data_IF_313228231391
#
_entry.id   IF_313228231391
#
_cell.length_a   1.000
_cell.length_b   1.000
_cell.length_c   1.000
_cell.angle_alpha   90.00
_cell.angle_beta   90.00
_cell.angle_gamma   90.00
#
_symmetry.space_group_name_H-M   'P 1'
#
loop_
_entity.id
_entity.type
_entity.pdbx_description
1 polymer ?
#
# COMPACT_ATOMS: atom_id res chain seq x y z
N UNK A 1 -9.35 -2.70 -1.79
CA UNK A 1 -9.73 -4.12 -3.16
C UNK A 1 -9.81 -3.75 -4.48
N UNK A 2 -9.62 -4.68 -5.56
CA UNK A 2 -9.79 -4.37 -7.03
C UNK A 2 -11.30 -4.78 -7.20
N UNK A 3 -12.23 -3.48 -7.09
CA UNK A 3 -13.61 -3.39 -7.63
C UNK A 3 -13.93 -4.47 -8.40
N UNK A 4 -13.18 -4.20 -9.76
CA UNK A 4 -13.59 -4.95 -11.01
C UNK A 4 -12.28 -5.27 -11.62
N UNK A 5 -11.39 -6.49 -11.20
CA UNK A 5 -10.79 -7.21 -12.02
C UNK A 5 -10.51 -7.14 -13.71
N UNK A 6 -11.89 -7.52 -13.92
CA UNK A 6 -12.01 -7.43 -15.58
C UNK A 6 -11.76 -6.21 -16.19
N UNK A 7 -11.71 -5.26 -15.54
CA UNK A 7 -11.33 -3.58 -15.93
C UNK A 7 -9.78 -4.10 -16.38
N UNK A 8 -9.18 -4.89 -15.53
CA UNK A 8 -7.82 -4.95 -16.64
C UNK A 8 -8.01 -5.42 -17.97
N UNK A 9 -8.47 -6.44 -18.12
CA UNK A 9 -8.73 -7.55 -19.22
C UNK A 9 -9.52 -6.59 -20.60
N UNK A 10 -10.36 -5.88 -20.03
CA UNK A 10 -10.84 -4.77 -21.02
C UNK A 10 -9.71 -3.45 -21.33
N UNK A 11 -8.80 -3.12 -20.67
CA UNK A 11 -8.08 -2.51 -21.10
C UNK A 11 -6.62 -2.85 -22.20
N UNK A 12 -6.53 -4.46 -21.43
CA UNK A 12 -5.55 -5.24 -22.17
C UNK A 12 -6.63 -5.39 -24.07
N UNK A 13 -7.84 -5.56 -24.30
CA UNK A 13 -8.26 -5.86 -25.28
C UNK A 13 -8.75 -4.60 -26.33
N UNK A 14 -8.40 -3.26 -25.45
CA UNK A 14 -9.08 -2.17 -26.12
C UNK A 14 -7.87 -1.83 -27.07
N UNK A 15 -6.64 -2.70 -27.25
CA UNK A 15 -5.79 -2.28 -28.07
C UNK A 15 -4.34 -2.79 -27.84
N UNK A 16 -3.00 -2.78 -28.48
CA UNK A 16 -1.56 -2.62 -28.43
C UNK A 16 -1.04 -1.55 -27.72
N UNK A 17 -0.82 -1.15 -26.68
CA UNK A 17 -0.28 -0.36 -25.55
C UNK A 17 1.38 -0.39 -26.28
N UNK A 18 1.76 -1.38 -26.27
CA UNK A 18 3.51 -1.64 -26.67
C UNK A 18 3.28 -0.76 -28.41
N UNK A 19 2.69 -1.02 -29.07
CA UNK A 19 3.21 -0.23 -30.22
C UNK A 19 3.53 -1.77 -31.18
N UNK A 20 3.45 -2.49 -31.30
CA UNK A 20 4.19 -3.94 -31.79
C UNK A 20 2.73 -4.53 -32.70
N UNK A 21 2.26 -3.84 -32.86
CA UNK A 21 0.70 -4.20 -33.61
C UNK A 21 0.15 -5.43 -33.48
N UNK A 22 -0.27 -5.42 -32.63
CA UNK A 22 -0.97 -6.64 -31.44
C UNK A 22 -2.51 -6.47 -32.17
N UNK A 23 -3.22 -7.44 -32.42
CA UNK A 23 -4.77 -6.84 -31.69
C UNK A 23 -4.90 -6.44 -30.58
N UNK A 24 -4.18 -6.79 -29.49
CA UNK A 24 -4.87 -6.56 -27.50
C UNK A 24 -3.02 -6.37 -27.40
N UNK A 25 -3.18 -6.10 -26.17
CA UNK A 25 -2.07 -5.88 -25.06
C UNK A 25 -1.91 -7.32 -24.58
N UNK A 26 -0.62 -8.36 -24.74
CA UNK A 26 0.15 -9.22 -24.44
C UNK A 26 0.29 -9.06 -22.80
N UNK A 27 0.90 -7.79 -23.00
CA UNK A 27 1.32 -7.99 -21.08
C UNK A 27 0.65 -7.71 -19.97
N UNK A 28 -0.38 -6.56 -20.66
CA UNK A 28 -1.58 -6.14 -19.39
C UNK A 28 -2.46 -7.71 -19.39
N UNK A 29 -2.26 -8.45 -20.56
CA UNK A 29 -3.32 -9.77 -20.52
C UNK A 29 -2.52 -10.80 -19.39
N UNK A 30 -0.98 -11.13 -19.91
CA UNK A 30 -0.25 -11.49 -19.05
C UNK A 30 -0.56 -11.27 -17.32
N UNK A 31 -0.29 -9.77 -17.37
CA UNK A 31 -0.52 -9.49 -15.46
C UNK A 31 -2.16 -9.59 -15.55
N UNK A 32 -3.10 -9.94 -16.19
CA UNK A 32 -4.42 -10.26 -15.45
C UNK A 32 -4.62 -11.91 -15.47
N UNK A 33 -3.89 -12.69 -16.24
CA UNK A 33 -3.45 -14.06 -15.63
C UNK A 33 -3.64 -14.56 -14.42
N UNK A 34 -2.05 -13.56 -14.10
CA UNK A 34 -1.47 -13.48 -12.87
C UNK A 34 -2.41 -12.90 -11.99
N UNK A 35 -3.10 -12.20 -12.50
CA UNK A 35 -3.93 -11.08 -10.92
C UNK A 35 -5.25 -12.05 -10.66
N UNK A 36 -5.76 -12.56 -11.90
CA UNK A 36 -7.09 -13.57 -11.04
C UNK A 36 -6.27 -15.10 -10.41
N UNK A 37 -5.50 -15.72 -11.04
CA UNK A 37 -5.16 -17.10 -10.34
C UNK A 37 -5.72 -18.12 -10.93
N UNK A 38 -6.57 -18.58 -10.96
CA UNK A 38 -7.13 -19.80 -11.09
C UNK A 38 -9.01 -19.58 -11.52
N UNK A 39 -8.96 -18.24 -11.67
CA UNK A 39 -10.22 -17.84 -11.97
C UNK A 39 -10.48 -17.94 -13.54
N UNK A 40 -11.57 -19.00 -13.67
CA UNK A 40 -12.01 -19.10 -15.20
C UNK A 40 -13.39 -18.32 -15.60
N UNK A 41 -12.74 -17.26 -16.34
CA UNK A 41 -13.72 -16.04 -16.66
C UNK A 41 -13.31 -15.99 -18.17
N UNK A 42 -14.63 -15.65 -19.04
CA UNK A 42 -14.63 -15.42 -20.32
C UNK A 42 -13.15 -15.19 -21.04
N UNK A 43 -12.84 -13.48 -20.50
CA UNK A 43 -11.29 -12.61 -20.84
C UNK A 43 -10.29 -13.96 -20.58
N UNK A 44 -10.09 -14.89 -19.56
CA UNK A 44 -9.28 -15.56 -19.31
C UNK A 44 -9.07 -17.07 -20.03
N UNK A 45 -10.38 -17.24 -20.57
CA UNK A 45 -10.20 -18.59 -21.17
C UNK A 45 -9.55 -17.83 -22.75
N UNK A 46 -10.06 -16.58 -23.14
CA UNK A 46 -9.73 -16.13 -24.45
C UNK A 46 -8.35 -16.08 -24.50
N UNK A 47 -7.37 -15.44 -23.75
CA UNK A 47 -6.22 -15.16 -23.42
C UNK A 47 -5.88 -16.56 -23.35
N UNK A 48 -6.10 -17.12 -23.17
CA UNK A 48 -5.23 -18.43 -22.64
C UNK A 48 -4.88 -19.38 -24.15
N UNK A 49 -6.22 -19.60 -24.65
CA UNK A 49 -6.75 -19.52 -26.24
C UNK A 49 -5.56 -18.71 -27.04
N UNK A 50 -5.16 -17.51 -26.85
CA UNK A 50 -4.49 -16.85 -27.86
C UNK A 50 -3.11 -17.02 -27.24
N UNK A 51 -2.68 -18.31 -26.69
CA UNK A 51 -1.83 -18.58 -26.01
C UNK A 51 -0.69 -17.58 -25.02
N UNK A 52 -1.45 -16.76 -24.16
CA UNK A 52 -0.84 -16.01 -23.35
C UNK A 52 -0.75 -16.85 -21.81
N UNK A 53 0.50 -16.60 -21.32
CA UNK A 53 0.86 -17.74 -19.91
C UNK A 53 0.74 -16.00 -18.94
N UNK A 54 0.53 -16.85 -17.68
CA UNK A 54 0.27 -15.50 -16.74
C UNK A 54 1.53 -15.05 -16.82
N UNK A 55 2.07 -13.82 -16.34
CA UNK A 55 3.27 -12.84 -16.09
C UNK A 55 4.03 -13.31 -14.57
N UNK A 56 4.90 -13.03 -14.48
CA UNK A 56 5.89 -13.47 -13.52
C UNK A 56 5.41 -12.41 -12.43
N UNK A 57 5.13 -12.78 -11.14
CA UNK A 57 5.23 -11.24 -10.31
C UNK A 57 6.48 -10.08 -10.20
N UNK A 58 5.91 -9.03 -10.27
CA UNK A 58 6.96 -7.92 -10.48
C UNK A 58 7.84 -8.28 -9.04
N UNK A 59 9.14 -7.58 -9.32
CA UNK A 59 10.10 -7.62 -7.99
C UNK A 59 10.67 -6.63 -8.03
N UNK A 60 11.26 -5.87 -6.98
CA UNK A 60 12.02 -4.56 -7.17
C UNK A 60 11.52 -3.70 -6.03
N UNK A 61 11.83 -2.15 -5.83
CA UNK A 61 11.11 -1.18 -5.51
C UNK A 61 10.40 -0.17 -6.61
N UNK A 62 9.23 -0.18 -6.11
CA UNK A 62 7.94 0.80 -6.84
C UNK A 62 7.80 1.87 -6.04
N UNK A 63 8.01 3.16 -6.81
CA UNK A 63 8.06 4.24 -5.79
C UNK A 63 6.46 5.24 -6.11
N UNK A 64 5.60 5.45 -5.33
CA UNK A 64 4.68 5.83 -5.92
C UNK A 64 4.25 7.21 -4.59
N UNK A 65 5.60 8.60 -4.93
CA UNK A 65 5.14 9.45 -4.42
C UNK A 65 3.88 10.62 -4.71
N UNK A 66 3.38 10.20 -5.72
CA UNK A 66 1.84 10.69 -5.30
C UNK A 66 0.88 10.35 -4.30
N UNK A 67 1.34 9.07 -3.85
CA UNK A 67 0.85 8.41 -2.40
C UNK A 67 1.74 8.72 -1.24
N UNK A 68 2.79 9.37 -1.31
CA UNK A 68 3.42 8.95 0.00
C UNK A 68 4.00 7.82 0.46
N UNK A 69 4.13 6.93 -0.79
CA UNK A 69 4.37 5.66 -0.58
C UNK A 69 5.29 4.70 -1.53
N UNK A 70 5.99 3.39 -0.94
CA UNK A 70 6.94 2.76 -1.50
C UNK A 70 6.49 1.36 -1.56
N UNK A 71 7.07 0.43 -2.37
CA UNK A 71 6.57 -0.76 -2.40
C UNK A 71 7.72 -1.73 -2.36
N UNK A 72 8.17 -2.50 -1.18
CA UNK A 72 9.70 -3.68 -1.81
C UNK A 72 9.00 -5.06 -1.99
N UNK A 73 9.10 -5.71 -3.27
CA UNK A 73 8.64 -6.94 -3.11
C UNK A 73 9.56 -8.36 -3.61
N UNK A 74 9.65 -8.88 -3.21
CA UNK A 74 10.93 -10.33 -3.12
C UNK A 74 9.80 -11.10 -4.27
N UNK A 75 10.33 -12.15 -4.01
CA UNK A 75 9.60 -13.92 -4.08
C UNK A 75 8.83 -14.15 -3.07
N UNK A 76 8.96 -14.35 -1.87
CA UNK A 76 8.29 -14.52 -1.19
C UNK A 76 7.29 -13.64 -0.01
N UNK A 77 7.91 -12.37 -0.26
CA UNK A 77 7.17 -11.38 0.31
C UNK A 77 7.29 -10.10 0.01
N UNK A 78 6.51 -8.75 1.04
CA UNK A 78 6.63 -7.94 0.25
C UNK A 78 6.08 -6.52 1.52
N UNK A 79 6.78 -5.44 1.40
CA UNK A 79 6.24 -4.87 2.42
C UNK A 79 5.96 -3.18 1.36
N UNK A 80 4.65 -2.57 2.09
CA UNK A 80 4.48 -1.89 1.80
C UNK A 80 4.96 -0.39 3.12
N UNK A 81 5.26 0.75 2.66
CA UNK A 81 5.64 1.48 3.32
C UNK A 81 4.73 2.93 2.91
N UNK A 82 4.45 3.77 4.16
CA UNK A 82 2.92 4.60 3.66
C UNK A 82 3.38 5.84 4.88
N UNK A 83 3.24 6.85 4.10
CA UNK A 83 3.70 8.62 5.16
C UNK A 83 1.88 8.96 4.57
N UNK A 84 2.36 10.36 4.78
CA UNK A 84 0.97 11.71 4.25
C UNK A 84 2.24 12.88 4.99
N UNK A 85 1.62 14.14 4.43
CA UNK A 85 1.97 14.88 3.94
C UNK A 85 0.81 15.83 3.95
N UNK A 86 1.21 17.57 3.82
CA UNK A 86 0.45 18.42 4.09
C UNK A 86 -0.79 18.44 2.55
N UNK A 87 -0.13 17.94 1.71
CA UNK A 87 -0.70 17.24 0.24
C UNK A 87 -1.39 16.17 -0.06
N UNK A 88 -0.45 15.21 0.54
CA UNK A 88 -1.32 13.56 0.56
C UNK A 88 -1.77 13.39 2.07
N UNK A 89 -2.83 13.37 1.85
CA UNK A 89 -4.10 12.64 3.28
C UNK A 89 -3.46 11.26 4.28
N UNK A 90 -3.44 11.26 5.32
CA UNK A 90 -3.11 9.88 5.53
C UNK A 90 -3.68 8.65 5.70
N UNK A 91 -4.97 8.94 6.25
CA UNK A 91 -6.14 7.56 6.76
C UNK A 91 -7.75 7.97 5.46
N UNK A 92 -8.03 7.10 5.02
CA UNK A 92 -9.33 6.94 5.03
C UNK A 92 -9.73 6.09 5.91
N UNK A 93 -10.88 6.63 6.48
CA UNK A 93 -11.43 5.93 8.10
C UNK A 93 -12.79 5.46 7.41
N UNK A 94 -13.04 4.39 7.94
CA UNK A 94 -14.77 3.53 7.70
C UNK A 94 -14.79 2.94 8.94
N UNK A 95 -16.03 3.48 9.55
CA UNK A 95 -16.56 2.83 10.72
C UNK A 95 -16.58 1.72 11.21
N UNK A 96 -16.80 0.70 9.89
CA UNK A 96 -16.78 -0.63 10.18
C UNK A 96 -15.56 -1.81 9.93
N UNK A 97 -14.59 -0.74 9.32
CA UNK A 97 -13.36 -1.62 9.19
C UNK A 97 -12.37 -0.97 9.32
N UNK A 98 -11.94 0.11 9.73
CA UNK A 98 -10.94 0.40 10.40
C UNK A 98 -10.89 1.97 11.62
N UNK A 99 -12.38 2.04 12.36
CA UNK A 99 -12.62 3.81 12.73
C UNK A 99 -12.09 4.46 13.81
N UNK A 100 -10.35 3.05 14.09
CA UNK A 100 -9.76 3.43 15.17
C UNK A 100 -8.14 3.90 14.03
N UNK A 101 -8.40 3.80 12.93
CA UNK A 101 -7.06 4.06 11.99
C UNK A 101 -6.30 5.02 11.53
N UNK A 102 -6.29 5.80 12.39
CA UNK A 102 -5.80 7.60 12.54
C UNK A 102 -4.24 7.32 11.90
N UNK A 103 -3.80 5.98 12.40
CA UNK A 103 -2.08 5.66 12.57
C UNK A 103 -1.59 4.90 11.18
N UNK A 104 -2.74 4.71 10.49
CA UNK A 104 -2.26 4.09 9.06
C UNK A 104 -0.88 4.50 8.23
N UNK A 105 -0.73 5.85 8.24
CA UNK A 105 0.22 6.39 7.84
C UNK A 105 0.81 7.34 8.24
N UNK A 106 1.39 7.32 9.29
CA UNK A 106 2.35 7.43 10.29
C UNK A 106 3.71 6.55 10.33
N UNK A 107 4.16 6.75 8.95
CA UNK A 107 5.34 5.98 8.57
C UNK A 107 5.01 4.24 8.54
N UNK A 108 4.11 3.83 8.33
CA UNK A 108 3.89 2.37 8.48
C UNK A 108 4.90 1.94 7.26
N UNK A 109 4.70 0.39 8.21
CA UNK A 109 5.81 -0.71 7.76
C UNK A 109 4.99 -1.95 7.49
N UNK A 110 4.01 -2.47 6.69
CA UNK A 110 3.18 -3.26 6.30
C UNK A 110 4.32 -4.65 5.99
N UNK A 111 4.14 -5.52 6.39
CA UNK A 111 5.18 -6.78 5.82
C UNK A 111 4.45 -8.09 5.77
N UNK A 112 3.90 -8.74 4.56
CA UNK A 112 3.16 -9.11 3.51
C UNK A 112 4.24 -10.64 3.47
N UNK A 113 3.73 -11.68 3.65
CA UNK A 113 4.32 -13.01 3.16
C UNK A 113 3.45 -13.77 2.32
N UNK A 114 3.81 -14.76 2.24
CA UNK A 114 2.88 -15.96 1.62
C UNK A 114 1.81 -16.13 2.04
N UNK A 115 0.76 -16.29 0.75
CA UNK A 115 -0.69 -16.81 1.11
C UNK A 115 -1.50 -15.89 1.10
N UNK A 116 -2.44 -15.26 1.55
CA UNK A 116 -3.28 -14.09 1.44
C UNK A 116 -3.42 -13.23 2.51
N UNK A 117 -2.36 -12.59 3.53
CA UNK A 117 -2.31 -12.16 4.56
C UNK A 117 -3.40 -11.26 4.32
N UNK A 118 -3.39 -10.32 3.76
CA UNK A 118 -4.80 -8.95 3.65
C UNK A 118 -6.14 -9.41 3.60
N UNK A 119 -6.41 -10.69 3.35
CA UNK A 119 -8.07 -11.41 4.09
C UNK A 119 -8.21 -11.75 5.57
N UNK A 120 -9.86 -11.54 5.60
CA UNK A 120 -9.80 -11.71 6.67
C UNK A 120 -9.51 -12.81 7.72
N UNK A 121 -9.84 -13.90 6.81
CA UNK A 121 -9.71 -15.05 7.30
C UNK A 121 -8.24 -15.71 6.76
N UNK A 122 -7.44 -15.14 6.06
CA UNK A 122 -6.02 -15.79 6.49
C UNK A 122 -5.33 -14.28 7.21
N UNK A 123 -5.75 -13.54 7.71
CA UNK A 123 -4.97 -12.57 8.61
C UNK A 123 -5.81 -12.62 10.01
N UNK A 124 -6.56 -13.07 10.12
CA UNK A 124 -7.60 -13.66 11.41
C UNK A 124 -7.91 -12.16 11.90
N UNK A 125 -7.79 -11.10 10.86
CA UNK A 125 -7.92 -10.24 11.60
C UNK A 125 -9.77 -9.23 12.25
N UNK A 126 -9.79 -8.60 12.95
CA UNK A 126 -11.09 -8.25 13.79
C UNK A 126 -10.57 -6.59 14.29
N UNK A 127 -11.24 -5.80 14.11
CA UNK A 127 -11.21 -4.52 13.87
C UNK A 127 -11.36 -4.47 15.81
N UNK A 128 -11.77 -4.91 16.44
CA UNK A 128 -12.06 -4.57 17.82
C UNK A 128 -10.89 -5.23 18.69
N UNK A 129 -10.01 -6.23 18.22
CA UNK A 129 -9.15 -7.11 18.52
C UNK A 129 -7.58 -6.82 18.32
N UNK A 130 -7.55 -5.49 17.16
CA UNK A 130 -6.37 -5.01 16.76
C UNK A 130 -6.06 -3.82 17.70
N UNK A 131 -4.52 -4.09 18.00
CA UNK A 131 -4.03 -2.91 18.80
C UNK A 131 -3.47 -1.31 17.81
N UNK A 132 -4.40 -0.62 17.29
CA UNK A 132 -4.54 0.50 17.22
C UNK A 132 -3.58 1.63 17.36
N UNK A 133 -2.77 1.39 18.30
CA UNK A 133 -2.06 2.54 18.56
C UNK A 133 -0.35 1.75 18.23
N UNK A 134 -0.62 0.79 17.70
CA UNK A 134 0.67 0.10 17.68
C UNK A 134 1.10 -0.63 16.36
N UNK A 135 1.06 -0.04 15.20
CA UNK A 135 1.05 -0.45 13.68
C UNK A 135 2.30 -0.53 13.07
N UNK A 136 2.75 -1.63 12.66
CA UNK A 136 4.28 -1.98 12.65
C UNK A 136 4.63 -0.56 11.63
N UNK A 137 6.04 -0.48 11.91
CA UNK A 137 6.64 0.94 12.27
C UNK A 137 6.05 2.26 12.15
N UNK A 138 5.19 2.89 12.41
CA UNK A 138 4.73 4.10 12.85
C UNK A 138 5.03 4.58 14.29
N UNK A 139 5.06 5.99 14.00
CA UNK A 139 5.65 6.19 15.73
C UNK A 139 4.12 7.28 15.95
N UNK A 140 3.71 6.74 17.21
CA UNK A 140 1.91 7.33 17.08
C UNK A 140 2.15 7.83 18.96
N UNK A 141 1.46 8.70 19.12
CA UNK A 141 0.47 8.91 20.79
C UNK A 141 -0.23 7.78 21.12
N UNK A 142 0.50 6.84 21.73
CA UNK A 142 -0.73 6.05 22.47
C UNK A 142 -1.68 6.54 23.27
N UNK A 143 -3.20 6.34 22.85
CA UNK A 143 -4.65 7.03 22.96
C UNK A 143 -5.16 5.82 23.94
N UNK A 144 -5.95 6.21 24.69
CA UNK A 144 -7.66 5.17 24.68
C UNK A 144 -7.83 5.02 23.52
N UNK A 145 -9.16 3.81 23.40
CA UNK A 145 -9.82 3.96 22.05
C UNK A 145 -10.97 4.57 21.83
N UNK A 146 -11.55 4.93 22.81
CA UNK A 146 -12.58 5.90 22.82
C UNK A 146 -11.48 7.32 21.96
N UNK A 147 -10.74 7.55 22.21
CA UNK A 147 -10.52 8.90 21.92
C UNK A 147 -9.41 8.64 20.18
N UNK A 148 -9.47 7.07 19.87
CA UNK A 148 -8.72 7.04 18.60
C UNK A 148 -10.04 6.74 17.78
N UNK A 149 -11.44 6.65 18.66
CA UNK A 149 -12.48 6.56 17.44
C UNK A 149 -12.53 7.84 16.55
N UNK A 150 -12.74 7.81 15.56
CA UNK A 150 -13.12 8.99 14.53
C UNK A 150 -14.40 9.18 14.45
N UNK A 151 -14.55 10.53 14.77
CA UNK A 151 -15.84 11.48 15.15
C UNK A 151 -16.38 11.91 14.33
N UNK A 152 -15.79 11.78 12.53
CA UNK A 152 -16.83 11.27 11.60
C UNK A 152 -17.09 9.68 11.13
N UNK A 153 -18.43 10.18 10.60
CA UNK A 153 -18.85 9.22 9.51
C UNK A 153 -18.60 9.17 8.33
N UNK A 154 -17.35 8.48 8.03
CA UNK A 154 -16.81 8.64 7.07
C UNK A 154 -15.22 8.47 6.87
N UNK A 155 -14.63 9.82 5.56
CA UNK A 155 -13.18 9.60 5.45
C UNK A 155 -12.80 11.02 6.68
N UNK A 156 -11.62 10.61 6.74
CA UNK A 156 -10.65 11.36 8.07
C UNK A 156 -9.57 11.89 7.17
N UNK A 157 -9.70 13.09 6.72
CA UNK A 157 -8.53 13.46 5.77
C UNK A 157 -7.60 14.16 6.80
N UNK A 158 -6.85 13.07 7.68
CA UNK A 158 -6.02 14.11 8.34
C UNK A 158 -4.51 14.33 7.21
N UNK A 159 -3.88 15.59 7.59
CA UNK A 159 -3.19 15.94 7.00
C UNK A 159 -1.87 16.53 7.86
N UNK A 160 -0.87 16.20 7.64
CA UNK A 160 0.45 16.74 8.27
C UNK A 160 0.84 18.62 8.20
N UNK A 161 1.94 18.92 8.84
CA UNK A 161 1.97 20.03 8.68
C UNK A 161 3.38 20.14 7.63
N UNK A 162 4.32 18.31 7.91
CA UNK A 162 5.33 18.44 6.90
C UNK A 162 5.37 17.91 5.30
N UNK A 163 6.01 18.40 4.71
CA UNK A 163 5.63 18.20 3.32
C UNK A 163 6.68 16.74 2.54
N UNK A 164 7.63 16.93 3.62
CA UNK A 164 8.60 15.22 3.64
C UNK A 164 7.86 14.18 3.83
N UNK A 165 7.86 13.96 2.94
CA UNK A 165 7.45 11.80 2.56
C UNK A 165 7.33 11.59 1.28
N UNK A 166 8.13 10.40 1.02
CA UNK A 166 8.09 9.88 -0.18
C UNK A 166 9.49 8.37 -0.26
N UNK A 167 9.48 8.40 -1.45
CA UNK A 167 10.12 7.35 -1.65
C UNK A 167 10.92 7.32 -3.13
N UNK A 168 12.41 6.52 -3.00
CA UNK A 168 13.35 6.64 -4.35
C UNK A 168 14.02 5.02 -4.57
N UNK A 169 13.84 5.14 -5.60
CA UNK A 169 14.44 3.47 -6.19
C UNK A 169 15.80 3.53 -6.94
N UNK A 170 16.46 2.75 -6.62
CA UNK A 170 17.81 2.82 -7.27
C UNK A 170 17.76 1.18 -8.38
N UNK A 171 17.76 1.47 -9.62
CA UNK A 171 17.60 0.34 -10.80
C UNK A 171 16.28 -0.38 -10.29
N UNK A 172 15.59 0.46 -9.74
CA UNK A 172 13.83 -0.77 -9.66
C UNK A 172 14.05 -1.92 -9.14
N UNK A 173 15.35 -2.15 -7.90
CA UNK A 173 15.79 -3.03 -7.43
C UNK A 173 15.52 -2.60 -6.28
N UNK A 174 16.58 -1.70 -5.76
CA UNK A 174 16.63 -1.32 -4.35
C UNK A 174 15.87 -0.17 -4.27
N UNK A 175 15.50 0.23 -3.29
CA UNK A 175 15.21 1.92 -2.95
C UNK A 175 15.42 2.10 -1.41
N UNK A 176 14.33 3.64 -0.98
CA UNK A 176 14.45 3.87 0.44
C UNK A 176 13.13 4.10 0.32
N UNK A 177 12.44 4.75 1.61
CA UNK A 177 11.07 5.61 1.91
C UNK A 177 11.62 6.41 2.81
N UNK A 178 11.56 8.00 2.90
CA UNK A 178 11.75 8.94 4.37
C UNK A 178 10.58 9.20 4.52
N UNK A 179 10.49 10.02 5.85
CA UNK A 179 9.56 10.60 6.39
C UNK A 179 9.75 11.97 7.29
N UNK A 180 9.67 13.19 7.40
CA UNK A 180 9.37 14.18 8.34
C UNK A 180 7.58 13.60 9.00
N UNK A 181 7.69 13.14 10.37
CA UNK A 181 6.08 13.35 10.85
C UNK A 181 6.22 14.20 11.95
N UNK A 182 5.12 14.93 11.74
CA UNK A 182 4.74 16.01 12.92
C UNK A 182 3.31 15.85 12.91
N UNK A 183 2.74 15.35 14.58
CA UNK A 183 1.61 15.14 14.66
C UNK A 183 0.64 16.74 14.56
N UNK A 184 -0.76 16.58 14.36
CA UNK A 184 -1.45 17.56 14.26
C UNK A 184 -1.65 18.38 15.70
N UNK A 185 -2.35 19.52 15.55
CA UNK A 185 -2.48 20.09 16.67
C UNK A 185 -3.78 20.27 17.25
N UNK A 186 -4.32 19.38 17.26
CA UNK A 186 -5.33 18.79 17.69
C UNK A 186 -6.05 18.67 19.61
N UNK A 187 -6.78 18.31 19.61
CA UNK A 187 -7.18 17.47 21.23
C UNK A 187 -6.71 16.21 21.36
N UNK A 188 -6.05 16.18 22.56
CA UNK A 188 -5.38 14.74 22.54
C UNK A 188 -4.20 14.44 21.91
N UNK A 189 -4.09 15.33 20.50
CA UNK A 189 -2.20 15.88 20.08
C UNK A 189 -1.76 16.58 20.09
N UNK A 190 -0.57 16.72 20.03
CA UNK A 190 0.46 17.94 20.32
C UNK A 190 1.58 18.08 18.66
N UNK A 191 1.58 19.20 18.04
CA UNK A 191 2.49 19.57 16.78
C UNK A 191 4.08 19.08 17.45
N UNK A 192 4.65 19.36 18.71
CA UNK A 192 5.91 19.25 19.23
C UNK A 192 5.91 17.42 19.05
N UNK A 193 5.31 16.89 18.75
CA UNK A 193 5.48 15.39 18.68
C UNK A 193 6.03 15.10 17.13
N UNK A 194 7.39 15.54 17.46
CA UNK A 194 8.06 15.24 15.83
C UNK A 194 8.82 13.72 15.25
N UNK A 195 8.64 13.08 14.80
CA UNK A 195 10.08 12.33 14.40
C UNK A 195 10.52 12.11 12.40
N UNK A 196 11.89 11.98 12.39
CA UNK A 196 12.21 11.65 11.29
C UNK A 196 12.00 10.21 11.09
N UNK A 197 12.03 9.61 10.05
CA UNK A 197 12.09 8.02 9.83
C UNK A 197 12.20 7.82 8.34
N UNK A 198 13.07 6.57 8.07
CA UNK A 198 13.40 6.23 6.69
C UNK A 198 13.87 4.62 6.93
N UNK A 199 13.21 4.20 5.99
CA UNK A 199 13.73 2.40 5.62
C UNK A 199 14.35 2.28 4.28
N UNK A 200 15.13 1.83 4.48
CA UNK A 200 16.38 1.14 3.25
C UNK A 200 15.90 -0.44 2.86
N UNK A 201 15.67 -0.27 1.83
CA UNK A 201 15.23 -2.12 1.04
C UNK A 201 16.20 -2.14 0.11
N UNK A 202 17.10 -3.35 0.28
CA UNK A 202 18.05 -4.04 -0.02
C UNK A 202 18.38 -5.14 -0.30
N UNK A 203 18.40 -5.94 -1.62
CA UNK A 203 18.67 -7.28 -1.48
C UNK A 203 17.57 -8.14 -0.80
N UNK A 204 17.48 -8.34 -0.12
CA UNK A 204 16.14 -9.15 0.61
C UNK A 204 16.54 -8.94 2.01
N UNK A 205 16.56 -7.56 2.67
CA UNK A 205 16.56 -7.13 3.44
C UNK A 205 15.93 -5.60 3.44
N UNK A 206 15.54 -5.21 5.03
CA UNK A 206 14.98 -3.80 5.27
C UNK A 206 15.53 -3.77 6.14
N UNK A 207 16.38 -1.94 6.24
CA UNK A 207 16.61 -1.79 7.40
C UNK A 207 15.46 0.02 7.93
N UNK A 208 15.23 -0.13 9.11
CA UNK A 208 13.98 0.93 9.51
C UNK A 208 15.13 1.76 10.48
N UNK A 209 15.18 2.86 10.36
CA UNK A 209 15.91 3.91 11.06
C UNK A 209 15.04 5.12 11.50
N UNK A 210 14.95 5.18 12.77
CA UNK A 210 14.27 6.36 13.21
C UNK A 210 14.64 7.33 14.41
N UNK A 211 13.90 8.88 14.49
CA UNK A 211 14.95 9.64 15.42
C UNK A 211 13.55 10.78 16.08
N UNK A 212 14.03 11.47 16.72
CA UNK A 212 13.20 12.44 17.75
C UNK A 212 13.78 13.61 17.25
#
# INVERSE_FOLDING_TARGET
PIYDIEAFANIALSGDLSGQGNTFDRGLAADYLRLIRNSDTPNARFFKKEGIQPAQAPQGFFVYNYGSAGIFRRADWMVTLKGYTTDVWGSEIYTKDNRYGRYQSYGSVQIMGKGNPVSRAGSGFVQEGWDWNRLPGTTTIHLPFDLLDSPLKGTTMARSKENFSGSSSLDGKNGMFAMKLAERDYENFTPDFVARKSVFCFDNRMVCLGDR
#
